data_IF_286940939384
#
_entry.id   IF_286940939384
#
_cell.length_a   1.000
_cell.length_b   1.000
_cell.length_c   1.000
_cell.angle_alpha   90.00
_cell.angle_beta   90.00
_cell.angle_gamma   90.00
#
_symmetry.space_group_name_H-M   'P 1'
#
loop_
_entity.id
_entity.type
_entity.pdbx_description
1 polymer ?
#
# COMPACT_ATOMS: atom_id res chain seq x y z
N UNK A 1 -1.73 -7.37 38.51
CA UNK A 1 -0.59 -8.46 38.95
C UNK A 1 0.92 -7.39 39.32
N UNK A 2 1.69 -7.75 39.62
CA UNK A 2 2.59 -7.45 39.54
C UNK A 2 3.87 -7.59 38.27
N UNK A 3 4.06 -6.75 37.17
CA UNK A 3 5.14 -6.82 36.17
C UNK A 3 6.21 -7.65 36.79
N UNK A 4 6.79 -8.62 35.90
CA UNK A 4 8.43 -8.75 35.79
C UNK A 4 9.02 -7.78 35.02
N UNK A 5 10.61 -7.71 35.61
CA UNK A 5 11.68 -7.30 34.86
C UNK A 5 12.28 -7.72 34.40
N UNK A 6 12.57 -8.04 33.20
CA UNK A 6 13.81 -8.88 32.89
C UNK A 6 14.66 -8.07 31.72
N UNK A 7 15.64 -8.21 31.73
CA UNK A 7 16.95 -8.38 30.42
C UNK A 7 16.47 -9.17 29.39
N UNK A 8 16.31 -8.91 28.04
CA UNK A 8 15.91 -9.47 26.86
C UNK A 8 17.10 -10.85 26.86
N UNK A 9 17.94 -10.45 27.04
CA UNK A 9 19.03 -11.48 27.45
C UNK A 9 19.15 -12.75 28.29
N UNK A 10 18.36 -12.46 28.90
CA UNK A 10 18.34 -13.88 29.79
C UNK A 10 16.93 -14.82 28.91
N UNK A 11 15.98 -13.93 28.31
CA UNK A 11 14.89 -14.90 27.77
C UNK A 11 15.61 -15.35 26.42
N UNK A 12 16.14 -14.93 25.77
CA UNK A 12 16.18 -14.62 23.83
C UNK A 12 17.78 -15.80 23.92
N UNK A 13 18.35 -16.49 22.85
CA UNK A 13 19.74 -17.04 22.67
C UNK A 13 19.72 -16.92 21.37
N UNK A 14 20.99 -16.92 20.61
CA UNK A 14 21.52 -16.74 19.49
C UNK A 14 21.29 -18.45 18.77
N UNK A 15 21.56 -18.65 17.74
CA UNK A 15 21.03 -20.14 17.01
C UNK A 15 22.02 -19.39 15.85
N UNK A 16 23.03 -20.83 15.03
CA UNK A 16 23.83 -20.29 14.34
C UNK A 16 23.67 -21.99 13.61
N UNK A 17 22.94 -22.74 13.19
CA UNK A 17 22.29 -23.42 12.38
C UNK A 17 22.67 -23.21 10.79
N UNK A 18 23.65 -23.74 10.45
CA UNK A 18 23.67 -23.34 8.80
C UNK A 18 23.47 -24.70 7.88
N UNK A 19 23.32 -24.51 6.49
CA UNK A 19 23.24 -25.24 5.30
C UNK A 19 24.39 -26.11 5.34
N UNK A 20 25.18 -26.52 5.62
CA UNK A 20 26.18 -27.33 5.65
C UNK A 20 26.13 -28.68 4.75
N UNK A 21 24.66 -29.30 4.95
CA UNK A 21 24.35 -30.73 4.56
C UNK A 21 23.56 -30.16 3.18
N UNK A 22 23.62 -29.02 2.63
CA UNK A 22 22.40 -28.42 1.42
C UNK A 22 21.45 -28.39 1.43
N UNK A 23 20.48 -29.10 2.21
CA UNK A 23 19.37 -29.51 2.20
C UNK A 23 18.30 -28.38 1.84
N UNK A 24 18.85 -27.34 2.01
CA UNK A 24 18.26 -25.93 1.50
C UNK A 24 18.55 -25.30 0.10
N UNK A 25 17.88 -25.17 -0.93
CA UNK A 25 17.72 -24.79 -2.05
C UNK A 25 17.70 -23.20 -2.63
N UNK A 26 18.11 -22.44 -3.57
CA UNK A 26 17.92 -21.15 -3.74
C UNK A 26 16.41 -20.50 -3.77
N UNK A 27 15.16 -21.61 -3.94
CA UNK A 27 14.34 -21.07 -3.26
C UNK A 27 13.72 -20.41 -2.18
N UNK A 28 14.51 -21.24 -1.18
CA UNK A 28 14.38 -21.25 0.31
C UNK A 28 15.15 -19.99 0.90
N UNK A 29 15.70 -19.01 0.12
CA UNK A 29 16.39 -18.00 0.61
C UNK A 29 15.42 -16.92 0.93
N UNK A 30 15.48 -16.24 2.06
CA UNK A 30 15.19 -14.97 2.13
C UNK A 30 15.41 -13.71 2.38
N UNK A 31 15.41 -12.69 2.33
CA UNK A 31 15.86 -11.45 2.77
C UNK A 31 14.85 -10.55 3.80
N UNK A 32 15.40 -9.70 4.68
CA UNK A 32 14.34 -8.89 5.48
C UNK A 32 14.13 -7.67 5.31
N UNK A 33 12.68 -7.06 4.85
CA UNK A 33 12.23 -5.77 4.86
C UNK A 33 12.24 -4.97 5.55
N UNK A 34 12.59 -3.65 6.01
CA UNK A 34 11.98 -2.47 6.92
C UNK A 34 10.83 -2.68 7.54
N UNK A 35 9.99 -3.73 6.63
CA UNK A 35 8.18 -3.92 7.12
C UNK A 35 8.24 -4.82 8.64
N UNK A 36 9.44 -5.48 8.49
CA UNK A 36 9.83 -6.52 9.57
C UNK A 36 9.36 -7.93 8.89
N UNK A 37 9.60 -8.27 7.96
CA UNK A 37 8.75 -9.63 7.39
C UNK A 37 10.11 -10.18 6.09
N UNK A 38 9.84 -11.25 6.58
CA UNK A 38 10.94 -12.05 5.05
C UNK A 38 10.04 -12.05 3.91
N UNK A 39 10.88 -11.70 2.88
CA UNK A 39 10.89 -11.57 1.56
C UNK A 39 11.60 -12.31 1.06
N UNK A 40 11.58 -12.63 -0.52
CA UNK A 40 12.49 -12.94 -1.60
C UNK A 40 13.55 -12.14 -2.21
N UNK A 41 14.32 -12.96 -2.03
CA UNK A 41 16.12 -12.07 -1.73
C UNK A 41 15.99 -11.18 -3.06
N UNK A 42 16.78 -10.24 -3.35
CA UNK A 42 16.82 -9.53 -4.66
C UNK A 42 18.18 -9.55 -4.87
N UNK A 43 19.13 -10.80 -4.23
CA UNK A 43 20.57 -10.63 -4.20
C UNK A 43 20.57 -11.50 -5.92
N UNK A 44 21.87 -11.25 -6.76
CA UNK A 44 22.29 -11.89 -7.47
C UNK A 44 22.84 -13.28 -7.15
N UNK A 45 21.91 -14.16 -6.84
CA UNK A 45 22.68 -15.51 -6.06
C UNK A 45 23.38 -16.85 -7.37
N UNK A 46 23.97 -16.06 -8.44
CA UNK A 46 24.92 -16.94 -9.19
C UNK A 46 26.24 -16.89 -8.58
N UNK A 47 26.65 -18.66 -8.77
CA UNK A 47 28.05 -18.82 -8.32
C UNK A 47 28.10 -18.90 -6.75
N UNK A 48 27.04 -18.40 -5.81
CA UNK A 48 27.23 -18.18 -4.29
C UNK A 48 27.12 -19.70 -3.70
N UNK A 49 27.69 -19.90 -2.82
CA UNK A 49 27.80 -21.14 -2.11
C UNK A 49 26.33 -20.74 -0.84
N UNK A 50 25.82 -21.78 -0.61
CA UNK A 50 24.65 -22.17 0.43
C UNK A 50 24.81 -22.32 1.54
N UNK A 51 26.23 -22.92 1.72
CA UNK A 51 26.86 -23.60 3.02
C UNK A 51 27.20 -23.09 4.02
N UNK A 52 27.38 -21.50 4.01
CA UNK A 52 27.65 -20.47 5.02
C UNK A 52 26.63 -19.63 5.18
N UNK A 53 25.09 -20.05 4.58
CA UNK A 53 23.79 -19.20 4.86
C UNK A 53 23.38 -20.15 6.35
N UNK A 54 22.48 -19.39 7.02
CA UNK A 54 21.93 -19.57 8.48
C UNK A 54 20.83 -20.07 7.98
N UNK A 55 20.62 -21.57 8.63
CA UNK A 55 18.96 -21.88 8.87
C UNK A 55 17.81 -20.74 10.00
N UNK A 56 16.77 -20.51 9.56
CA UNK A 56 16.15 -20.04 10.34
C UNK A 56 15.18 -20.53 10.34
N UNK A 57 14.58 -21.50 11.63
CA UNK A 57 13.20 -22.45 11.74
C UNK A 57 12.27 -21.47 12.36
N UNK A 58 11.01 -22.33 12.26
CA UNK A 58 9.75 -22.13 12.97
C UNK A 58 9.86 -21.59 13.91
N UNK A 59 9.39 -20.45 14.48
CA UNK A 59 9.67 -19.71 15.88
C UNK A 59 11.19 -18.90 16.15
N UNK A 60 11.54 -18.53 15.47
CA UNK A 60 12.77 -17.77 15.30
C UNK A 60 12.93 -17.17 14.74
N UNK A 61 13.62 -16.22 15.12
CA UNK A 61 13.97 -14.68 14.40
C UNK A 61 14.95 -14.62 13.71
N UNK A 62 15.23 -13.76 12.83
CA UNK A 62 16.38 -13.03 12.31
C UNK A 62 16.34 -11.69 12.10
N UNK A 63 17.69 -10.56 12.36
CA UNK A 63 17.39 -9.13 12.43
C UNK A 63 18.96 -9.16 11.80
N UNK A 64 19.26 -7.83 11.17
CA UNK A 64 20.62 -7.45 10.60
C UNK A 64 20.96 -6.24 11.16
N UNK A 65 21.98 -6.64 11.81
CA UNK A 65 22.83 -5.14 13.41
C UNK A 65 22.56 -3.59 12.54
N UNK A 66 23.09 -3.47 11.35
CA UNK A 66 23.28 -2.38 10.69
C UNK A 66 21.83 -1.78 10.06
N UNK A 67 21.70 -0.63 10.55
CA UNK A 67 20.76 0.34 10.75
C UNK A 67 20.99 1.34 9.57
N UNK A 68 22.57 1.93 9.47
CA UNK A 68 22.45 3.38 8.69
C UNK A 68 22.01 3.16 7.27
N UNK A 69 21.98 1.93 6.61
CA UNK A 69 21.52 2.17 4.71
C UNK A 69 19.59 1.99 5.30
N UNK A 70 19.23 1.78 6.13
CA UNK A 70 17.57 1.31 6.12
C UNK A 70 16.91 2.37 6.77
N UNK A 71 17.77 3.54 7.29
CA UNK A 71 16.81 4.87 8.33
C UNK A 71 16.59 4.45 9.96
N UNK A 72 15.48 5.22 10.31
CA UNK A 72 15.74 4.84 11.73
C UNK A 72 14.63 3.81 11.77
N UNK A 73 14.74 2.73 10.93
CA UNK A 73 14.43 1.44 11.22
C UNK A 73 15.08 0.27 11.38
N UNK A 74 14.87 -0.91 12.45
CA UNK A 74 15.48 -2.01 11.93
C UNK A 74 15.18 -3.43 11.41
N UNK A 75 15.80 -3.95 10.69
CA UNK A 75 15.27 -5.30 9.70
C UNK A 75 15.35 -6.11 10.99
N UNK A 76 14.34 -6.89 11.30
CA UNK A 76 13.83 -8.37 12.06
C UNK A 76 12.97 -8.73 11.42
N UNK A 77 12.67 -10.29 11.53
CA UNK A 77 11.72 -10.62 10.65
C UNK A 77 11.67 -11.84 12.22
N UNK A 78 10.34 -12.38 11.87
CA UNK A 78 9.95 -13.79 12.65
C UNK A 78 8.99 -14.86 11.61
N UNK A 79 10.08 -15.97 11.91
CA UNK A 79 8.98 -17.26 11.14
C UNK A 79 8.33 -17.77 12.06
N UNK A 80 7.20 -17.26 11.47
CA UNK A 80 5.66 -18.00 12.26
C UNK A 80 5.40 -18.88 10.84
N UNK A 81 6.20 -19.13 10.12
CA UNK A 81 5.49 -20.45 9.23
C UNK A 81 6.00 -21.46 9.35
N UNK A 82 5.59 -22.87 9.03
CA UNK A 82 5.91 -24.55 9.38
C UNK A 82 7.24 -24.56 8.48
N UNK A 83 7.34 -24.09 7.78
CA UNK A 83 9.06 -24.39 7.03
C UNK A 83 10.28 -23.72 7.39
N UNK A 84 11.32 -24.30 7.73
CA UNK A 84 12.39 -23.26 7.46
C UNK A 84 12.81 -22.65 6.60
N UNK A 85 13.46 -21.50 6.47
CA UNK A 85 14.20 -20.37 5.27
C UNK A 85 15.51 -20.39 5.15
N UNK A 86 16.52 -19.91 4.49
CA UNK A 86 17.80 -19.98 4.15
C UNK A 86 17.95 -18.07 4.27
N UNK A 87 18.91 -17.89 4.83
CA UNK A 87 19.46 -16.25 4.95
C UNK A 87 20.56 -16.19 5.33
N UNK A 88 21.49 -15.20 4.82
CA UNK A 88 22.59 -15.14 4.61
C UNK A 88 23.06 -14.76 5.78
N UNK A 89 24.53 -15.41 6.09
CA UNK A 89 25.61 -15.43 7.25
C UNK A 89 25.74 -13.85 7.84
N UNK A 90 25.55 -12.79 7.51
CA UNK A 90 25.40 -11.36 8.09
C UNK A 90 24.37 -10.94 9.11
N UNK A 91 23.33 -12.41 8.86
CA UNK A 91 22.18 -11.86 9.69
C UNK A 91 22.53 -12.60 10.98
N UNK A 92 21.68 -12.19 12.24
CA UNK A 92 22.04 -12.82 13.48
C UNK A 92 20.94 -13.70 13.86
N UNK A 93 20.39 -14.71 13.89
CA UNK A 93 19.15 -15.63 13.88
C UNK A 93 19.31 -16.09 15.58
N UNK A 94 18.21 -15.77 16.36
CA UNK A 94 17.97 -16.41 17.75
C UNK A 94 16.94 -16.65 17.56
N UNK A 95 16.48 -17.07 18.87
CA UNK A 95 14.85 -18.00 19.31
C UNK A 95 14.84 -17.27 20.81
N UNK A 96 13.67 -17.74 21.09
CA UNK A 96 13.17 -17.46 22.66
C UNK A 96 13.37 -18.79 23.39
N UNK A 97 14.57 -18.64 24.81
CA UNK A 97 15.12 -19.61 25.10
C UNK A 97 14.46 -20.07 26.64
N UNK A 98 13.59 -19.05 26.85
CA UNK A 98 12.41 -19.22 28.31
C UNK A 98 11.12 -19.19 27.90
N UNK A 99 10.66 -20.04 27.32
CA UNK A 99 9.04 -20.44 26.45
C UNK A 99 8.38 -20.16 27.86
N UNK A 100 8.90 -20.36 28.66
CA UNK A 100 7.93 -20.54 30.08
C UNK A 100 7.61 -19.20 30.67
N UNK A 101 7.97 -17.91 29.89
CA UNK A 101 8.25 -16.62 30.52
C UNK A 101 7.93 -15.94 29.41
N UNK A 102 8.19 -16.46 28.37
CA UNK A 102 7.83 -15.04 26.84
C UNK A 102 7.65 -15.93 25.66
N UNK A 103 5.82 -15.94 25.00
CA UNK A 103 5.80 -16.18 23.83
C UNK A 103 6.30 -15.51 23.41
N UNK A 104 7.16 -16.40 21.93
CA UNK A 104 7.54 -16.00 20.77
C UNK A 104 6.88 -14.62 19.67
N UNK A 105 5.61 -15.10 19.66
CA UNK A 105 4.92 -13.97 18.89
C UNK A 105 4.55 -12.66 19.09
N UNK A 106 4.75 -13.02 21.09
CA UNK A 106 4.58 -11.42 21.75
C UNK A 106 5.53 -10.63 21.23
N UNK A 107 6.74 -11.49 21.73
CA UNK A 107 8.14 -10.72 21.73
C UNK A 107 8.09 -9.85 19.68
N UNK A 108 7.62 -10.69 18.95
CA UNK A 108 7.58 -10.43 17.87
C UNK A 108 6.73 -8.74 17.59
N UNK A 109 5.69 -8.90 18.74
CA UNK A 109 4.45 -7.94 18.80
C UNK A 109 5.47 -6.65 19.28
N UNK A 110 6.31 -6.99 19.91
CA UNK A 110 6.75 -6.06 21.08
C UNK A 110 8.06 -4.69 20.51
N UNK A 111 8.86 -6.15 19.13
CA UNK A 111 9.59 -5.71 18.02
C UNK A 111 9.24 -4.83 17.03
N UNK A 112 7.59 -4.76 16.61
CA UNK A 112 6.94 -4.51 15.70
C UNK A 112 6.22 -2.70 16.18
N UNK A 113 6.75 -2.62 17.23
CA UNK A 113 5.99 -0.72 18.01
C UNK A 113 7.25 -0.25 17.22
N UNK A 114 6.70 1.42 16.93
CA UNK A 114 7.84 2.40 16.92
C UNK A 114 9.05 2.55 17.54
N UNK A 115 8.51 2.49 18.84
CA UNK A 115 9.17 2.47 20.02
C UNK A 115 10.55 1.95 20.29
N UNK A 116 10.24 0.30 19.92
CA UNK A 116 11.51 -0.02 19.56
C UNK A 116 12.63 0.03 18.22
N UNK A 117 11.73 0.62 17.00
CA UNK A 117 12.78 1.33 16.37
C UNK A 117 13.94 2.25 16.31
N UNK A 118 12.79 3.35 17.49
CA UNK A 118 13.48 4.60 17.60
C UNK A 118 14.52 3.99 18.80
N UNK A 119 14.30 3.28 19.89
CA UNK A 119 15.11 2.25 20.74
C UNK A 119 16.16 2.20 20.03
N UNK A 120 16.60 1.09 19.38
CA UNK A 120 17.52 0.40 18.22
C UNK A 120 18.12 1.57 17.17
N UNK A 121 17.62 2.51 17.33
CA UNK A 121 18.30 3.89 16.39
C UNK A 121 19.05 4.23 17.54
N UNK A 122 18.61 5.12 18.59
CA UNK A 122 19.37 5.73 19.51
C UNK A 122 20.70 4.75 20.30
N UNK A 123 20.63 3.27 20.41
CA UNK A 123 21.51 2.75 21.03
C UNK A 123 22.24 2.00 19.58
N UNK A 124 22.15 2.77 18.43
CA UNK A 124 23.12 1.98 17.77
C UNK A 124 24.53 3.05 17.09
N UNK A 125 25.92 2.50 17.16
CA UNK A 125 26.92 3.33 17.35
C UNK A 125 28.14 3.02 15.97
N UNK A 126 28.85 3.28 15.43
CA UNK A 126 29.92 3.43 14.46
C UNK A 126 29.76 4.47 13.51
N UNK A 127 31.07 4.94 12.92
CA UNK A 127 31.60 5.96 12.34
C UNK A 127 31.32 5.90 10.37
N UNK A 128 30.76 4.68 9.81
CA UNK A 128 30.64 4.18 9.10
C UNK A 128 29.26 3.53 8.29
N UNK A 129 29.33 3.00 9.78
CA UNK A 129 27.58 2.06 9.95
C UNK A 129 27.49 1.63 11.16
N UNK A 130 26.33 2.45 11.47
CA UNK A 130 25.70 2.39 12.37
C UNK A 130 25.07 1.24 12.91
N UNK A 131 25.70 0.10 13.86
CA UNK A 131 24.86 -1.09 14.22
C UNK A 131 24.00 -1.07 15.43
N UNK A 132 23.66 -1.75 15.36
CA UNK A 132 22.28 -2.35 16.48
C UNK A 132 22.80 -3.81 16.76
N UNK A 133 24.19 -3.63 17.88
CA UNK A 133 24.64 -5.13 17.81
C UNK A 133 23.86 -6.12 19.14
N UNK A 134 24.24 -7.30 19.02
CA UNK A 134 23.67 -8.35 20.10
C UNK A 134 23.66 -8.07 21.28
N UNK A 135 24.71 -7.57 22.06
CA UNK A 135 24.59 -7.66 23.22
C UNK A 135 23.79 -6.29 23.95
N UNK A 136 23.84 -5.10 23.05
CA UNK A 136 22.69 -3.96 22.83
C UNK A 136 21.16 -4.23 22.95
N UNK A 137 21.29 -5.74 21.96
CA UNK A 137 19.63 -6.21 22.28
C UNK A 137 19.54 -6.85 23.39
N UNK A 138 20.62 -7.92 23.66
CA UNK A 138 20.49 -8.26 25.34
C UNK A 138 19.99 -8.01 26.32
N UNK A 139 20.71 -6.30 26.34
CA UNK A 139 20.31 -5.24 27.10
C UNK A 139 19.46 -4.74 27.37
N UNK A 140 18.37 -4.74 26.84
CA UNK A 140 16.84 -4.41 26.94
C UNK A 140 16.18 -4.84 28.23
N UNK A 141 15.67 -3.34 28.89
CA UNK A 141 14.58 -3.98 29.69
C UNK A 141 13.73 -4.17 29.12
N UNK A 142 12.94 -5.58 29.39
CA UNK A 142 11.45 -5.98 29.27
C UNK A 142 10.58 -5.92 30.10
N UNK A 143 9.36 -5.79 30.38
CA UNK A 143 8.70 -6.06 31.54
C UNK A 143 7.42 -6.70 30.60
N UNK A 144 7.22 -7.93 31.53
CA UNK A 144 6.14 -9.18 30.59
C UNK A 144 5.05 -8.95 31.86
N UNK A 145 3.84 -9.46 31.09
CA UNK A 145 2.41 -10.08 31.81
C UNK A 145 2.65 -11.50 32.08
N UNK A 146 2.02 -12.57 32.74
CA UNK A 146 1.98 -13.51 32.59
C UNK A 146 1.75 -14.83 31.08
N UNK A 147 2.15 -15.80 30.58
CA UNK A 147 1.98 -16.39 29.39
C UNK A 147 0.59 -16.38 29.11
N UNK A 148 -1.27 -16.56 30.02
CA UNK A 148 -2.28 -15.96 29.57
C UNK A 148 -2.38 -15.30 29.48
N UNK A 149 -2.01 -14.18 30.11
CA UNK A 149 -2.43 -12.64 29.18
C UNK A 149 -1.30 -12.47 27.96
N UNK A 150 -0.20 -12.94 27.64
CA UNK A 150 0.74 -12.81 26.47
C UNK A 150 -0.19 -13.35 25.31
N UNK A 151 -0.89 -14.85 25.95
CA UNK A 151 -1.60 -15.21 24.44
C UNK A 151 -2.46 -14.03 23.62
N UNK A 152 -3.68 -13.87 25.37
CA UNK A 152 -4.85 -13.21 24.74
C UNK A 152 -4.32 -12.49 23.86
N UNK A 153 -2.86 -11.56 23.98
CA UNK A 153 -3.18 -10.23 23.19
C UNK A 153 -2.47 -10.81 21.72
N UNK A 154 -2.16 -12.03 21.82
CA UNK A 154 -1.47 -12.65 20.66
C UNK A 154 -2.46 -13.44 19.59
N UNK A 155 -3.48 -13.73 20.41
CA UNK A 155 -4.58 -14.41 19.64
C UNK A 155 -5.40 -13.28 18.85
N UNK A 156 -5.28 -11.87 19.74
CA UNK A 156 -6.26 -10.52 19.13
C UNK A 156 -5.00 -10.17 17.88
N UNK A 157 -4.17 -9.67 18.04
CA UNK A 157 -3.13 -9.78 16.83
C UNK A 157 -3.40 -10.34 15.67
N UNK A 158 -3.08 -11.81 16.01
CA UNK A 158 -3.28 -13.02 15.57
C UNK A 158 -4.93 -13.12 14.19
N UNK A 159 -5.52 -12.64 14.84
CA UNK A 159 -6.86 -12.61 14.50
C UNK A 159 -7.30 -11.22 13.66
N UNK A 160 -6.91 -10.58 13.43
CA UNK A 160 -6.71 -9.33 12.96
C UNK A 160 -6.13 -9.42 11.40
N UNK A 161 -4.37 -10.45 11.78
CA UNK A 161 -3.87 -10.60 10.64
C UNK A 161 -4.74 -11.30 9.79
N UNK A 162 -4.87 -12.69 10.26
CA UNK A 162 -6.17 -13.39 9.24
C UNK A 162 -7.31 -12.94 8.79
N UNK A 163 -8.01 -11.86 9.63
CA UNK A 163 -9.09 -11.10 8.55
C UNK A 163 -8.49 -10.63 7.67
N UNK A 164 -7.31 -9.38 7.52
CA UNK A 164 -6.74 -8.99 6.51
C UNK A 164 -6.45 -9.55 5.51
N UNK A 165 -5.93 -10.82 6.15
CA UNK A 165 -5.53 -11.64 4.34
C UNK A 165 -6.55 -12.12 3.85
N UNK A 166 -7.56 -12.68 4.67
CA UNK A 166 -8.73 -13.20 4.07
C UNK A 166 -8.88 -12.12 2.84
N UNK A 167 -9.49 -10.38 3.41
CA UNK A 167 -9.96 -9.66 2.41
C UNK A 167 -8.53 -9.46 1.20
N UNK A 168 -7.80 -9.65 1.24
CA UNK A 168 -6.30 -9.68 0.52
C UNK A 168 -6.88 -10.73 -0.46
N UNK A 169 -7.17 -11.88 -0.09
CA UNK A 169 -7.25 -13.10 -1.07
C UNK A 169 -8.66 -12.81 -2.03
N UNK A 170 -9.57 -12.45 -1.36
CA UNK A 170 -10.84 -11.56 -1.84
C UNK A 170 -11.04 -10.90 -2.64
N UNK A 171 -9.94 -9.91 -2.35
CA UNK A 171 -9.16 -8.98 -3.61
C UNK A 171 -8.55 -9.32 -5.00
N UNK A 172 -8.26 -10.83 -4.74
CA UNK A 172 -7.30 -11.25 -5.77
C UNK A 172 -8.46 -11.95 -7.29
N UNK A 173 -9.44 -12.56 -6.42
CA UNK A 173 -10.69 -13.41 -6.90
C UNK A 173 -11.37 -12.16 -7.51
N UNK A 174 -11.52 -11.08 -7.28
CA UNK A 174 -12.43 -10.14 -7.09
C UNK A 174 -11.74 -9.44 -8.66
N UNK A 175 -10.43 -9.05 -8.34
CA UNK A 175 -9.64 -8.37 -9.34
C UNK A 175 -9.32 -9.60 -11.10
N UNK A 176 -9.59 -10.62 -10.59
CA UNK A 176 -9.55 -11.75 -11.69
C UNK A 176 -11.14 -12.14 -12.35
N UNK A 177 -12.16 -11.73 -11.85
CA UNK A 177 -13.54 -11.69 -12.14
C UNK A 177 -13.54 -10.42 -13.32
N UNK A 178 -13.23 -9.02 -12.75
CA UNK A 178 -13.44 -7.90 -13.19
C UNK A 178 -12.91 -7.83 -14.50
N UNK A 179 -11.22 -8.43 -14.41
CA UNK A 179 -10.31 -8.43 -15.28
C UNK A 179 -11.40 -8.93 -16.57
N UNK A 180 -11.35 -10.02 -16.57
CA UNK A 180 -12.23 -11.35 -17.12
C UNK A 180 -13.65 -10.32 -17.73
N UNK A 181 -14.26 -9.82 -17.38
CA UNK A 181 -15.45 -8.96 -17.14
C UNK A 181 -15.21 -7.99 -18.45
N UNK A 182 -14.12 -7.47 -18.45
CA UNK A 182 -13.89 -6.17 -19.00
C UNK A 182 -13.10 -6.34 -20.37
N UNK A 183 -12.65 -8.11 -19.96
CA UNK A 183 -12.02 -8.72 -21.46
C UNK A 183 -13.03 -9.32 -22.80
N UNK A 184 -14.16 -9.73 -21.63
CA UNK A 184 -15.51 -10.10 -22.76
C UNK A 184 -16.01 -8.91 -23.56
N UNK A 185 -16.04 -8.21 -22.48
CA UNK A 185 -16.70 -6.85 -23.30
C UNK A 185 -15.85 -6.06 -24.24
N UNK A 186 -14.74 -6.03 -23.90
CA UNK A 186 -13.59 -5.36 -24.91
C UNK A 186 -14.10 -6.01 -26.79
N UNK A 187 -13.91 -7.34 -26.54
CA UNK A 187 -14.69 -8.14 -27.60
C UNK A 187 -16.04 -8.09 -28.28
N UNK A 188 -17.11 -8.20 -27.04
CA UNK A 188 -18.74 -7.72 -27.46
C UNK A 188 -19.18 -6.69 -28.14
N UNK A 189 -18.71 -5.58 -27.33
CA UNK A 189 -18.90 -4.35 -27.47
C UNK A 189 -18.66 -3.40 -28.48
N UNK A 190 -19.51 -2.56 -29.08
CA UNK A 190 -19.03 -1.53 -29.98
C UNK A 190 -18.22 -0.48 -29.25
N UNK A 191 -16.79 -0.05 -30.17
CA UNK A 191 -15.97 0.99 -29.22
C UNK A 191 -16.58 2.22 -29.80
N UNK A 192 -16.68 3.06 -29.06
CA UNK A 192 -16.83 4.43 -29.13
C UNK A 192 -16.18 5.46 -28.93
N UNK A 193 -15.37 6.53 -29.51
CA UNK A 193 -14.50 7.49 -29.35
C UNK A 193 -14.90 8.39 -28.16
N UNK A 194 -14.29 8.70 -26.90
CA UNK A 194 -14.86 9.46 -25.92
C UNK A 194 -15.18 10.89 -26.77
N UNK A 195 -15.64 11.37 -27.61
CA UNK A 195 -15.77 12.61 -28.45
C UNK A 195 -17.48 12.34 -28.98
N UNK A 196 -17.94 11.07 -28.67
CA UNK A 196 -19.23 10.84 -29.20
C UNK A 196 -20.18 10.93 -27.93
N UNK A 197 -19.34 10.56 -26.79
CA UNK A 197 -19.50 10.24 -25.27
C UNK A 197 -19.70 11.68 -24.36
N UNK A 198 -19.07 11.98 -24.23
CA UNK A 198 -18.34 13.82 -23.11
C UNK A 198 -18.69 14.83 -24.24
N UNK A 199 -19.69 15.64 -23.92
CA UNK A 199 -19.45 16.97 -24.62
C UNK A 199 -19.00 18.05 -23.68
N UNK A 200 -18.26 18.89 -24.09
CA UNK A 200 -17.68 19.77 -22.81
C UNK A 200 -18.52 21.12 -22.61
N UNK A 201 -18.66 21.30 -21.71
CA UNK A 201 -19.63 22.43 -20.70
C UNK A 201 -18.52 23.50 -20.20
N UNK A 202 -18.95 24.68 -20.38
CA UNK A 202 -18.21 25.94 -19.75
C UNK A 202 -18.48 26.49 -18.74
N UNK A 203 -19.30 25.82 -17.85
CA UNK A 203 -20.30 26.83 -16.66
C UNK A 203 -18.96 27.67 -15.45
N UNK A 204 -19.18 28.98 -15.48
CA UNK A 204 -18.19 29.27 -14.72
C UNK A 204 -18.91 29.90 -12.96
N UNK A 205 -18.00 30.33 -12.00
CA UNK A 205 -18.36 30.51 -10.94
C UNK A 205 -18.87 31.97 -10.83
N UNK A 206 -20.20 32.24 -11.42
CA UNK A 206 -20.22 34.07 -12.04
C UNK A 206 -20.34 34.73 -10.89
N UNK A 207 -20.88 34.42 -9.98
CA UNK A 207 -21.49 35.30 -8.50
C UNK A 207 -20.34 35.04 -7.72
N UNK A 208 -19.65 34.05 -7.44
CA UNK A 208 -18.31 33.64 -6.68
C UNK A 208 -19.05 33.22 -5.27
N UNK A 209 -19.39 32.91 -5.29
CA UNK A 209 -20.18 31.89 -4.06
C UNK A 209 -19.42 30.45 -3.59
N UNK A 210 -18.47 29.91 -4.44
CA UNK A 210 -18.01 28.78 -4.30
C UNK A 210 -16.37 29.64 -3.89
N UNK A 211 -15.79 29.39 -2.88
CA UNK A 211 -14.23 29.54 -2.95
C UNK A 211 -13.19 28.39 -2.48
N UNK A 212 -13.98 26.98 -2.65
CA UNK A 212 -13.53 25.89 -2.48
C UNK A 212 -12.77 25.57 -3.85
N UNK A 213 -11.42 25.85 -3.85
CA UNK A 213 -10.91 25.43 -5.07
C UNK A 213 -10.30 23.89 -4.94
N UNK A 214 -11.15 22.85 -6.10
CA UNK A 214 -10.05 21.70 -6.52
C UNK A 214 -9.58 21.87 -7.53
N UNK A 215 -8.76 20.41 -7.06
CA UNK A 215 -7.66 19.88 -8.18
C UNK A 215 -7.86 18.76 -8.16
N UNK A 216 -7.33 17.87 -9.11
CA UNK A 216 -7.57 16.31 -9.69
C UNK A 216 -6.15 15.26 -9.38
N UNK A 217 -6.45 14.42 -8.10
CA UNK A 217 -4.84 13.82 -7.80
C UNK A 217 -4.90 12.48 -9.12
N UNK A 218 -3.75 12.25 -8.77
CA UNK A 218 -3.10 10.57 -9.65
C UNK A 218 -4.38 9.90 -9.39
N UNK A 219 -4.93 10.03 -8.17
CA UNK A 219 -5.64 8.47 -7.89
C UNK A 219 -7.37 9.08 -8.41
N UNK A 220 -7.25 10.00 -9.02
CA UNK A 220 -8.41 10.68 -9.86
C UNK A 220 -9.82 10.46 -9.30
N UNK A 221 -9.51 11.48 -8.11
CA UNK A 221 -10.46 12.11 -7.14
C UNK A 221 -9.77 13.76 -6.94
N UNK A 222 -10.91 14.68 -6.90
CA UNK A 222 -11.09 15.73 -6.57
C UNK A 222 -10.27 15.82 -4.99
N UNK A 223 -9.59 16.80 -4.90
CA UNK A 223 -8.84 17.33 -3.72
C UNK A 223 -8.66 18.66 -3.85
N UNK A 224 -8.89 19.38 -2.10
CA UNK A 224 -8.09 20.39 -2.14
C UNK A 224 -7.36 21.09 -2.68
N UNK A 225 -7.05 22.62 -3.64
CA UNK A 225 -5.80 22.50 -4.14
C UNK A 225 -4.74 22.90 -3.54
N UNK A 226 -3.71 22.47 -3.97
CA UNK A 226 -2.56 23.08 -2.94
C UNK A 226 -2.32 24.68 -3.41
N UNK A 227 -2.72 25.20 -4.68
CA UNK A 227 -2.26 26.63 -5.04
C UNK A 227 -2.91 27.64 -4.35
N UNK A 228 -1.85 28.69 -4.14
CA UNK A 228 -2.31 29.82 -3.59
C UNK A 228 -3.29 30.28 -4.13
N UNK A 229 -4.45 30.23 -3.21
CA UNK A 229 -5.57 31.15 -4.25
C UNK A 229 -5.93 33.16 -3.91
N UNK A 230 -5.02 33.24 -2.94
CA UNK A 230 -4.85 34.29 -2.00
C UNK A 230 -5.23 35.67 -3.65
N UNK A 231 -6.14 36.61 -3.78
CA UNK A 231 -6.12 37.52 -4.90
C UNK A 231 -6.70 37.01 -5.95
N UNK A 232 -6.95 36.31 -6.17
CA UNK A 232 -7.40 35.27 -7.78
C UNK A 232 -8.54 35.36 -8.09
N UNK A 233 -9.58 36.04 -9.05
CA UNK A 233 -10.63 36.18 -9.47
C UNK A 233 -11.13 34.85 -9.89
N UNK A 234 -11.48 34.33 -8.54
CA UNK A 234 -12.58 32.96 -8.89
C UNK A 234 -13.85 32.71 -9.55
N UNK A 235 -14.21 34.22 -10.11
CA UNK A 235 -15.21 34.14 -11.10
C UNK A 235 -15.20 33.44 -11.91
N UNK A 236 -13.93 33.65 -12.29
CA UNK A 236 -13.49 32.69 -13.98
C UNK A 236 -13.21 31.05 -13.75
N UNK A 237 -13.46 30.63 -12.65
CA UNK A 237 -13.29 29.08 -12.13
C UNK A 237 -14.59 28.72 -13.20
N UNK A 238 -14.16 26.87 -13.34
CA UNK A 238 -15.39 26.68 -13.86
C UNK A 238 -15.84 25.68 -12.72
N UNK A 239 -17.27 25.48 -13.16
CA UNK A 239 -18.22 24.65 -11.87
C UNK A 239 -18.26 23.49 -12.58
N UNK A 240 -17.88 22.57 -11.87
CA UNK A 240 -17.92 20.54 -11.88
C UNK A 240 -19.30 20.50 -11.27
N UNK A 241 -20.46 20.55 -11.71
CA UNK A 241 -21.54 19.94 -11.18
C UNK A 241 -21.66 17.99 -10.82
N UNK A 242 -22.58 17.77 -10.18
CA UNK A 242 -22.81 16.60 -10.31
C UNK A 242 -23.51 16.08 -11.18
N UNK A 243 -22.37 14.36 -11.57
CA UNK A 243 -22.23 14.06 -12.70
C UNK A 243 -21.43 14.41 -13.87
N UNK A 244 -21.02 15.58 -13.70
CA UNK A 244 -19.75 15.91 -14.62
C UNK A 244 -18.27 15.87 -14.28
N UNK A 245 -17.76 15.56 -15.28
CA UNK A 245 -15.85 15.48 -15.10
C UNK A 245 -15.29 16.38 -15.09
N UNK A 246 -14.19 16.37 -14.77
CA UNK A 246 -13.04 17.21 -14.44
C UNK A 246 -11.77 16.34 -15.22
N UNK A 247 -10.88 16.97 -16.41
CA UNK A 247 -10.00 16.87 -17.32
C UNK A 247 -8.85 17.17 -17.21
N UNK A 248 -8.08 16.91 -17.13
CA UNK A 248 -6.42 17.61 -17.39
C UNK A 248 -5.62 17.00 -18.05
N UNK A 249 -5.09 17.46 -19.27
CA UNK A 249 -4.27 16.81 -20.09
C UNK A 249 -2.42 16.89 -19.76
N UNK A 250 -2.95 17.95 -18.69
CA UNK A 250 -1.25 18.05 -18.50
C UNK A 250 -0.39 17.38 -17.38
N UNK A 251 0.88 17.34 -17.95
CA UNK A 251 1.78 15.94 -17.17
C UNK A 251 1.01 14.63 -17.29
N UNK A 252 0.55 14.14 -17.91
CA UNK A 252 -0.03 12.91 -18.77
C UNK A 252 1.17 11.77 -18.84
N UNK A 253 1.95 12.18 -19.83
CA UNK A 253 3.14 11.41 -20.09
C UNK A 253 3.72 11.24 -19.01
N UNK A 254 4.30 12.71 -18.04
CA UNK A 254 5.37 12.46 -16.96
C UNK A 254 4.87 11.74 -15.82
N UNK A 255 3.80 12.19 -15.41
CA UNK A 255 2.89 11.48 -14.13
C UNK A 255 2.45 9.43 -14.55
N UNK A 256 2.54 9.41 -15.80
CA UNK A 256 1.48 7.96 -16.04
C UNK A 256 0.53 8.23 -16.02
N UNK A 257 -0.31 8.37 -16.03
CA UNK A 257 -1.58 9.32 -15.60
C UNK A 257 -2.91 9.95 -16.07
N UNK A 258 -3.65 9.52 -16.85
CA UNK A 258 -4.77 10.36 -17.34
C UNK A 258 -5.49 10.86 -15.74
N UNK A 259 -5.26 12.49 -15.48
CA UNK A 259 -5.82 13.30 -14.97
C UNK A 259 -7.63 13.72 -15.17
N UNK A 260 -8.14 12.76 -14.91
CA UNK A 260 -10.09 12.61 -15.09
C UNK A 260 -10.39 12.50 -13.92
N UNK A 261 -11.59 13.39 -13.08
CA UNK A 261 -12.15 12.79 -12.06
C UNK A 261 -14.11 13.03 -11.96
N UNK A 262 -14.67 12.43 -11.92
CA UNK A 262 -16.32 12.61 -12.04
C UNK A 262 -17.07 12.95 -10.46
N UNK A 263 -17.39 14.23 -10.32
CA UNK A 263 -18.00 14.89 -9.27
C UNK A 263 -19.55 14.25 -8.90
N UNK A 264 -19.38 12.86 -7.80
CA UNK A 264 -20.83 12.22 -7.60
C UNK A 264 -21.18 13.09 -6.45
N UNK A 265 -20.42 14.30 -5.67
CA UNK A 265 -20.98 14.90 -4.70
C UNK A 265 -22.40 15.37 -4.87
N UNK A 266 -23.35 15.87 -4.31
CA UNK A 266 -24.72 16.76 -4.31
C UNK A 266 -23.91 18.48 -4.53
N UNK A 267 -22.91 18.98 -3.73
CA UNK A 267 -22.53 19.90 -4.60
C UNK A 267 -21.23 20.15 -5.22
N UNK A 268 -21.65 21.35 -5.83
CA UNK A 268 -20.55 21.77 -6.98
C UNK A 268 -19.23 22.10 -6.47
N UNK A 269 -18.34 21.97 -7.23
CA UNK A 269 -16.89 22.10 -6.70
C UNK A 269 -16.04 23.30 -8.36
N UNK A 270 -15.16 23.90 -7.76
CA UNK A 270 -14.75 24.79 -8.56
C UNK A 270 -13.30 24.48 -9.12
N UNK A 271 -12.76 24.56 -10.23
CA UNK A 271 -11.47 24.00 -10.46
C UNK A 271 -11.31 24.81 -11.83
N UNK A 272 -9.70 25.28 -11.62
CA UNK A 272 -8.59 26.26 -12.74
C UNK A 272 -9.20 26.37 -13.95
N UNK A 273 -9.25 27.04 -14.34
CA UNK A 273 -9.89 27.42 -15.99
C UNK A 273 -9.21 26.69 -16.95
N UNK A 274 -7.82 26.32 -16.76
CA UNK A 274 -6.63 25.35 -17.23
C UNK A 274 -7.78 23.87 -17.26
N UNK A 275 -8.51 23.46 -16.10
CA UNK A 275 -9.28 22.06 -16.86
C UNK A 275 -10.19 22.04 -17.87
N UNK A 276 -10.41 20.92 -18.67
CA UNK A 276 -11.85 20.91 -19.40
C UNK A 276 -13.10 20.24 -18.40
N UNK A 277 -14.29 20.64 -18.49
CA UNK A 277 -15.49 20.35 -17.69
C UNK A 277 -16.03 19.10 -18.75
N UNK A 278 -16.28 18.04 -18.54
CA UNK A 278 -17.67 17.73 -19.78
C UNK A 278 -18.92 16.95 -18.50
N UNK A 279 -19.93 16.68 -19.59
CA UNK A 279 -20.76 16.20 -19.52
C UNK A 279 -21.31 14.68 -20.02
N UNK A 280 -22.03 13.80 -19.88
CA UNK A 280 -22.18 12.82 -20.84
C UNK A 280 -23.31 13.25 -21.82
N UNK A 281 -22.62 12.94 -22.83
CA UNK A 281 -23.68 13.49 -24.17
C UNK A 281 -24.73 12.56 -24.65
N UNK A 282 -24.83 11.07 -24.28
CA UNK A 282 -25.66 9.93 -24.51
C UNK A 282 -26.35 9.63 -23.46
N UNK A 283 -27.96 9.26 -23.02
CA UNK A 283 -28.22 8.68 -21.59
C UNK A 283 -28.11 7.38 -21.91
N UNK A 284 -27.71 6.51 -22.83
CA UNK A 284 -27.20 5.20 -22.48
C UNK A 284 -25.47 4.89 -21.98
N UNK A 285 -25.12 5.99 -21.97
CA UNK A 285 -24.24 5.72 -21.29
C UNK A 285 -24.15 6.52 -19.63
N UNK A 286 -23.27 5.38 -19.06
CA UNK A 286 -23.66 5.82 -17.64
C UNK A 286 -22.05 6.57 -17.19
N UNK A 287 -21.99 7.48 -16.38
CA UNK A 287 -20.93 8.33 -15.86
C UNK A 287 -20.05 7.36 -15.34
N UNK A 288 -20.62 6.43 -14.11
CA UNK A 288 -19.44 5.56 -13.45
C UNK A 288 -18.69 4.90 -14.79
N UNK A 289 -19.32 4.11 -15.61
CA UNK A 289 -18.83 3.47 -16.44
C UNK A 289 -17.83 3.95 -17.02
N UNK A 290 -17.47 5.03 -17.64
CA UNK A 290 -16.61 5.72 -18.52
C UNK A 290 -15.67 6.19 -17.36
N UNK A 291 -15.98 6.68 -15.94
CA UNK A 291 -14.70 6.80 -14.80
C UNK A 291 -14.29 5.53 -14.49
N UNK A 292 -15.19 4.26 -14.51
CA UNK A 292 -14.51 2.89 -14.27
C UNK A 292 -13.50 2.47 -15.51
N UNK A 293 -13.62 2.64 -16.37
CA UNK A 293 -12.67 2.85 -17.54
C UNK A 293 -10.91 3.37 -17.83
N UNK A 294 -11.49 4.57 -17.25
CA UNK A 294 -10.17 5.36 -16.87
C UNK A 294 -9.07 5.08 -15.70
N UNK A 295 -9.87 4.50 -14.82
CA UNK A 295 -9.56 3.90 -13.22
C UNK A 295 -8.85 2.81 -13.67
N UNK A 296 -8.35 2.54 -14.95
CA UNK A 296 -7.68 1.34 -15.29
C UNK A 296 -5.84 1.48 -16.38
N UNK A 297 -5.32 0.80 -15.37
CA UNK A 297 -4.08 1.13 -15.78
C UNK A 297 -3.83 0.91 -17.19
N UNK A 298 -4.21 0.50 -17.99
CA UNK A 298 -4.12 0.45 -19.84
C UNK A 298 -4.76 1.39 -20.19
N UNK A 299 -5.69 2.45 -19.78
CA UNK A 299 -5.92 3.37 -20.23
C UNK A 299 -5.39 5.24 -19.72
N UNK A 300 -4.26 4.33 -18.61
CA UNK A 300 -3.12 5.40 -18.24
C UNK A 300 -2.15 4.96 -19.17
N UNK A 301 -1.44 3.87 -19.42
CA UNK A 301 -0.59 3.59 -20.51
C UNK A 301 -1.30 4.27 -21.56
N UNK A 302 -2.28 4.15 -22.02
CA UNK A 302 -2.86 4.70 -23.26
C UNK A 302 -2.67 6.22 -23.48
N UNK A 303 -2.90 6.62 -22.34
CA UNK A 303 -2.72 8.03 -22.30
C UNK A 303 -1.30 8.42 -22.29
N UNK A 304 -0.62 8.06 -21.65
CA UNK A 304 1.00 7.93 -21.76
C UNK A 304 1.42 8.02 -23.29
N UNK A 305 1.25 6.82 -23.88
CA UNK A 305 1.92 6.68 -25.54
C UNK A 305 1.12 7.90 -26.52
N UNK A 306 -0.21 8.50 -25.83
CA UNK A 306 -0.32 9.80 -26.90
C UNK A 306 -0.40 10.76 -26.30
N UNK A 307 0.52 10.92 -25.48
CA UNK A 307 0.82 11.96 -25.16
C UNK A 307 1.90 12.60 -25.85
N UNK A 308 2.34 13.89 -26.24
CA UNK A 308 3.39 14.50 -26.91
C UNK A 308 4.46 14.67 -26.22
N UNK A 309 5.74 14.79 -27.04
CA UNK A 309 7.18 14.21 -26.17
C UNK A 309 7.57 16.04 -26.04
N UNK A 310 6.85 16.37 -25.62
CA UNK A 310 6.93 17.74 -24.75
C UNK A 310 7.82 17.63 -23.39
N UNK A 311 8.18 18.67 -22.60
CA UNK A 311 9.50 18.52 -21.65
C UNK A 311 7.58 18.44 -20.51
N UNK A 312 6.72 19.25 -20.49
CA UNK A 312 5.46 18.58 -20.19
C UNK A 312 4.56 17.45 -20.17
N UNK A 313 4.81 16.59 -21.34
CA UNK A 313 4.43 15.40 -22.14
C UNK A 313 2.64 15.78 -21.58
N UNK A 314 1.97 16.83 -22.45
CA UNK A 314 0.66 16.24 -22.36
C UNK A 314 -0.25 15.79 -23.08
N UNK A 315 -1.49 15.20 -22.46
CA UNK A 315 -2.34 14.28 -23.32
C UNK A 315 -3.33 15.80 -23.72
N UNK A 316 -3.49 16.23 -25.28
CA UNK A 316 -4.32 17.49 -25.76
C UNK A 316 -5.61 16.75 -26.22
N UNK A 317 -6.46 17.73 -26.04
CA UNK A 317 -7.89 17.47 -26.05
C UNK A 317 -8.48 16.91 -27.17
N UNK A 318 -7.91 17.18 -28.25
CA UNK A 318 -8.17 16.41 -29.56
C UNK A 318 -7.76 14.77 -29.87
N UNK A 319 -6.56 14.10 -28.78
CA UNK A 319 -6.38 12.74 -28.42
C UNK A 319 -6.75 12.03 -27.21
N UNK A 320 -7.13 12.99 -26.85
CA UNK A 320 -8.09 12.68 -25.65
C UNK A 320 -9.13 12.32 -26.25
N UNK A 321 -10.15 12.94 -27.10
CA UNK A 321 -11.59 12.67 -27.30
C UNK A 321 -11.23 10.63 -28.93
N UNK A 322 -9.93 10.97 -28.78
CA UNK A 322 -10.00 9.84 -30.04
C UNK A 322 -9.60 8.44 -28.65
N UNK A 323 -9.54 8.49 -27.77
CA UNK A 323 -9.40 7.20 -26.92
C UNK A 323 -10.68 6.87 -26.98
N UNK A 324 -11.17 5.26 -26.77
CA UNK A 324 -12.03 4.71 -27.01
C UNK A 324 -12.46 3.31 -26.49
N UNK A 325 -13.64 3.85 -26.44
CA UNK A 325 -14.24 2.57 -24.86
C UNK A 325 -15.45 1.78 -25.48
N UNK A 326 -15.52 0.57 -25.19
CA UNK A 326 -16.43 -0.42 -25.55
C UNK A 326 -17.64 0.32 -24.93
N UNK A 327 -18.77 0.11 -25.92
CA UNK A 327 -20.00 0.38 -24.60
C UNK A 327 -21.11 -0.78 -24.85
N UNK A 328 -21.65 -1.34 -24.43
CA UNK A 328 -22.58 -2.43 -24.06
C UNK A 328 -23.35 -1.64 -23.59
N UNK A 329 -24.71 -2.66 -23.57
CA UNK A 329 -26.09 -2.03 -23.09
C UNK A 329 -26.07 -1.79 -21.70
N UNK A 330 -27.09 -1.11 -20.98
CA UNK A 330 -26.38 -0.05 -20.06
C UNK A 330 -27.19 -0.76 -18.51
N UNK A 331 -27.98 -2.03 -18.38
CA UNK A 331 -27.44 -3.21 -17.69
C UNK A 331 -26.51 -3.85 -17.76
N UNK A 332 -25.22 -4.26 -18.61
CA UNK A 332 -24.07 -4.61 -18.48
C UNK A 332 -23.11 -3.54 -18.15
N UNK A 333 -23.28 -2.57 -18.27
CA UNK A 333 -22.60 -1.12 -17.78
C UNK A 333 -22.63 -1.02 -16.01
N UNK A 334 -24.14 -1.09 -15.46
CA UNK A 334 -24.35 -1.09 -14.00
C UNK A 334 -23.56 -1.98 -13.79
N UNK A 335 -23.60 -3.30 -13.95
CA UNK A 335 -23.22 -4.78 -13.64
C UNK A 335 -21.45 -4.64 -13.54
N UNK A 336 -21.15 -4.06 -14.38
CA UNK A 336 -19.33 -3.98 -14.32
C UNK A 336 -19.09 -2.54 -13.38
N UNK A 337 -20.08 -1.63 -13.47
CA UNK A 337 -19.76 -1.07 -12.24
C UNK A 337 -19.86 -1.36 -11.11
N UNK A 338 -20.71 -1.97 -10.46
CA UNK A 338 -21.06 -2.69 -9.27
C UNK A 338 -19.80 -3.58 -8.92
N UNK A 339 -19.19 -4.34 -9.52
CA UNK A 339 -17.99 -5.10 -9.41
C UNK A 339 -17.22 -4.17 -8.69
N UNK A 340 -16.94 -3.32 -9.49
CA UNK A 340 -15.40 -2.41 -9.84
C UNK A 340 -15.65 -1.66 -8.43
N UNK A 341 -17.00 -1.37 -8.02
CA UNK A 341 -17.29 -0.24 -6.69
C UNK A 341 -17.14 -1.35 -5.75
N UNK A 342 -17.42 -2.58 -5.47
CA UNK A 342 -17.46 -3.67 -4.83
C UNK A 342 -15.68 -3.55 -4.72
N UNK A 343 -15.13 -3.86 -5.53
CA UNK A 343 -13.71 -4.47 -5.57
C UNK A 343 -12.41 -2.79 -5.11
N UNK A 344 -13.07 -1.79 -5.65
CA UNK A 344 -12.40 -0.73 -4.79
C UNK A 344 -12.65 -0.03 -3.62
N UNK A 345 -13.33 -0.40 -3.30
CA UNK A 345 -14.20 -0.49 -1.41
C UNK A 345 -13.72 -1.44 -1.03
N UNK A 346 -13.10 -3.16 -1.09
CA UNK A 346 -12.55 -4.01 -0.37
C UNK A 346 -11.19 -3.99 -0.23
N UNK A 347 -10.46 -2.99 -1.25
CA UNK A 347 -9.10 -2.03 -1.61
C UNK A 347 -8.62 -1.56 -0.70
N UNK A 348 -9.49 -0.45 -0.84
CA UNK A 348 -9.57 0.71 0.25
C UNK A 348 -9.42 -0.34 1.98
N UNK A 349 -10.47 -0.69 2.15
CA UNK A 349 -10.78 -1.74 3.78
C UNK A 349 -9.18 -1.85 3.76
N UNK A 350 -9.14 -3.19 2.54
CA UNK A 350 -7.52 -3.97 2.73
C UNK A 350 -6.64 -3.05 3.24
N UNK A 351 -6.01 -1.59 2.62
CA UNK A 351 -5.32 -0.81 2.77
C UNK A 351 -5.29 -0.65 4.38
N UNK A 352 -6.61 0.04 4.67
CA UNK A 352 -6.87 0.30 6.33
C UNK A 352 -6.36 -0.80 7.15
N UNK A 353 -7.05 -1.63 6.99
CA UNK A 353 -6.35 -2.99 7.65
C UNK A 353 -4.99 -2.89 8.08
N UNK A 354 -3.78 -3.04 6.97
CA UNK A 354 -3.07 -3.35 7.08
C UNK A 354 -2.04 -2.02 7.58
N UNK A 355 -2.75 -0.99 7.49
CA UNK A 355 -2.18 0.35 8.63
C UNK A 355 -2.10 0.02 9.60
N UNK A 356 -4.00 0.23 10.38
CA UNK A 356 -4.71 -0.74 11.97
C UNK A 356 -3.73 -2.07 12.11
N UNK A 357 -2.70 -3.04 11.67
CA UNK A 357 -2.46 -3.55 12.19
C UNK A 357 -0.97 -3.20 12.09
N UNK A 358 -0.18 -2.49 11.58
CA UNK A 358 1.11 -2.07 11.52
C UNK A 358 1.47 -1.10 12.80
N UNK A 359 0.08 -0.48 13.31
CA UNK A 359 -0.05 0.64 14.34
C UNK A 359 -0.38 -0.07 15.59
N UNK A 360 -1.33 -1.20 15.52
CA UNK A 360 -1.95 -1.85 17.01
C UNK A 360 -0.88 -2.43 17.83
N UNK A 361 0.28 -2.46 17.20
CA UNK A 361 1.43 -3.35 18.48
C UNK A 361 1.85 -2.68 19.67
N UNK A 362 1.90 -1.46 19.64
CA UNK A 362 2.17 0.16 20.98
C UNK A 362 0.80 0.00 21.84
N UNK A 363 -0.75 -0.44 20.90
CA UNK A 363 -1.94 -0.39 22.06
C UNK A 363 -1.65 -2.28 22.67
N UNK A 364 -1.92 -3.00 21.88
CA UNK A 364 -1.63 -4.26 22.57
C UNK A 364 -0.80 -4.61 23.54
N UNK A 365 0.26 -4.18 23.22
CA UNK A 365 1.46 -4.58 24.30
C UNK A 365 1.00 -3.69 25.15
N UNK A 366 1.11 -2.67 25.13
CA UNK A 366 0.52 -1.37 26.52
C UNK A 366 -0.35 -2.28 27.27
N UNK A 367 -1.49 -2.37 26.21
CA UNK A 367 -2.98 -3.11 27.15
C UNK A 367 -2.60 -4.26 28.17
N UNK A 368 -1.95 -4.72 27.18
CA UNK A 368 -1.03 -6.23 28.01
C UNK A 368 -0.61 -6.38 29.89
N UNK A 369 0.09 -5.29 29.76
CA UNK A 369 0.78 -4.60 30.53
C UNK A 369 0.09 -4.08 31.71
N UNK A 370 -1.34 -3.23 30.99
CA UNK A 370 -1.90 -2.63 32.64
C UNK A 370 -3.04 -3.28 33.04
N UNK A 371 -3.44 -4.71 32.46
CA UNK A 371 -4.61 -6.10 33.05
C UNK A 371 -3.44 -6.45 34.14
#
# INVERSE_FOLDING_TARGET
>A
MALNKYKLGILIEPCDERNADGLYTLDDIKGISTGKEFIDTKANMDGVSLSSYKVVKPQQFAYVADTSRRGEKIAIAFNSDEKAILISSIYTVFRVARADLLNSDYLFMYFNRPEFDRYARFNSWGSARETFDWDTMCDIDIELPDLPTQQKYVDIYNAMVANQQSYERGLEDLKLTFDALVDDIKHKAALKPIRELLKEVDNRNENGTITDVHGINITKQFMPSVADTNGVDLTKYKLVKTNQFAFSGMQTGRDECIRIALNKDEDAVIISPAYTVFERKREEILEEYIMMWFCRKESDRRGWFMSDSSIRSNLDLDRFYEIQIPVPDKDIQQAIVDVFNVYTTRRNINEQLKTQIKNICPILIRGSLEE
#
